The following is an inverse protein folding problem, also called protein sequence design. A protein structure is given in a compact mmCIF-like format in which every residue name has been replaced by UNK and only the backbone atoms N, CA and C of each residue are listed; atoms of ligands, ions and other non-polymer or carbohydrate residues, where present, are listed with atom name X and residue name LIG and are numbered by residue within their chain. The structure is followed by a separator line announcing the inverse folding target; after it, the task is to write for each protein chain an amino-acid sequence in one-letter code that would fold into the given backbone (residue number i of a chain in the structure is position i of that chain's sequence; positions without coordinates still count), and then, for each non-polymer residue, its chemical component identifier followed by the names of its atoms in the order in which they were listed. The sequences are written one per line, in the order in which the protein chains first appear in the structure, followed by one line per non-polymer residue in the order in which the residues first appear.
data_IF_841900352561
#
_entry.id   IF_841900352561
#
_cell.length_a   1.000
_cell.length_b   1.000
_cell.length_c   1.000
_cell.angle_alpha   90.00
_cell.angle_beta   90.00
_cell.angle_gamma   90.00
#
_symmetry.space_group_name_H-M   'P 1'
#
loop_
_entity.id
_entity.type
_entity.pdbx_description
1 polymer ?
#
# COMPACT_ATOMS: atom_id res chain seq x y z
N UNK A 1 20.22 -21.36 -25.37
CA UNK A 1 19.18 -21.52 -25.32
C UNK A 1 19.37 -22.93 -23.90
N UNK A 2 18.65 -22.80 -22.71
CA UNK A 2 18.86 -24.00 -21.44
C UNK A 2 17.63 -23.70 -20.81
N UNK A 3 17.35 -25.30 -21.04
CA UNK A 3 15.94 -25.26 -20.82
C UNK A 3 15.93 -24.61 -19.14
N UNK A 4 14.70 -24.33 -18.51
CA UNK A 4 13.95 -23.89 -16.98
C UNK A 4 13.62 -25.56 -16.76
N UNK A 5 14.11 -26.19 -15.75
CA UNK A 5 13.10 -27.52 -15.33
C UNK A 5 12.37 -27.17 -14.31
N UNK A 6 11.11 -27.74 -14.61
CA UNK A 6 10.39 -27.55 -13.47
C UNK A 6 9.97 -28.89 -13.02
N UNK A 7 10.82 -28.43 -11.25
CA UNK A 7 10.10 -29.74 -10.96
C UNK A 7 8.79 -29.12 -10.32
N UNK A 8 7.62 -30.13 -10.48
CA UNK A 8 6.71 -30.93 -9.90
C UNK A 8 6.75 -30.92 -8.79
N UNK A 9 5.67 -30.89 -7.83
CA UNK A 9 5.30 -31.43 -6.10
C UNK A 9 4.00 -31.54 -6.22
N UNK A 10 3.04 -32.44 -5.74
CA UNK A 10 2.05 -32.39 -5.74
C UNK A 10 0.98 -31.56 -5.09
N UNK A 11 -0.26 -31.40 -4.70
CA UNK A 11 -1.31 -30.63 -4.34
C UNK A 11 -1.04 -29.12 -4.48
N UNK A 12 -1.43 -28.69 -5.65
CA UNK A 12 -2.36 -27.79 -5.65
C UNK A 12 -2.21 -26.39 -5.66
N UNK A 13 -0.80 -26.31 -4.51
CA UNK A 13 -0.54 -24.86 -4.38
C UNK A 13 0.53 -24.45 -5.35
N UNK A 14 0.13 -23.45 -6.38
CA UNK A 14 1.44 -22.85 -7.16
C UNK A 14 1.99 -21.72 -6.49
N UNK A 15 3.51 -22.61 -5.62
CA UNK A 15 4.13 -21.37 -5.17
C UNK A 15 4.67 -20.39 -5.96
N UNK A 16 4.07 -19.51 -6.49
CA UNK A 16 4.84 -18.42 -7.50
C UNK A 16 5.89 -17.41 -6.58
N UNK A 17 7.27 -17.47 -7.18
CA UNK A 17 8.42 -16.29 -6.41
C UNK A 17 7.99 -15.12 -6.23
N UNK A 18 7.82 -14.89 -5.25
CA UNK A 18 7.89 -13.69 -5.15
C UNK A 18 8.33 -12.53 -5.94
N UNK A 19 7.98 -11.38 -6.61
CA UNK A 19 8.89 -10.40 -7.09
C UNK A 19 9.24 -9.39 -6.41
N UNK A 20 9.61 -9.58 -5.08
CA UNK A 20 10.54 -8.44 -4.55
C UNK A 20 11.63 -9.11 -4.07
N UNK A 21 12.98 -8.80 -4.43
CA UNK A 21 14.31 -9.11 -3.53
C UNK A 21 14.06 -9.11 -2.30
N UNK A 22 13.09 -8.53 -1.40
CA UNK A 22 13.07 -8.31 -0.33
C UNK A 22 13.69 -9.12 0.90
N UNK A 23 14.91 -8.72 1.83
CA UNK A 23 14.57 -10.16 2.56
C UNK A 23 13.83 -10.62 3.52
N UNK A 24 12.80 -11.60 3.44
CA UNK A 24 12.24 -12.02 4.00
C UNK A 24 12.18 -12.76 5.41
N UNK A 25 12.41 -11.96 6.58
CA UNK A 25 12.74 -12.04 7.91
C UNK A 25 11.44 -12.76 8.22
N UNK A 26 11.86 -13.86 9.59
CA UNK A 26 10.45 -14.22 10.17
C UNK A 26 9.72 -13.20 10.62
N UNK A 27 8.53 -13.33 10.98
CA UNK A 27 7.72 -12.31 12.09
C UNK A 27 8.05 -12.74 13.38
N UNK A 28 8.65 -11.76 14.12
CA UNK A 28 8.83 -11.98 15.49
C UNK A 28 7.72 -11.40 16.83
N UNK A 29 7.61 -11.80 17.75
CA UNK A 29 6.68 -11.70 19.16
C UNK A 29 6.28 -10.00 18.64
N UNK A 30 7.12 -9.45 18.61
CA UNK A 30 6.78 -7.88 18.37
C UNK A 30 6.09 -7.64 17.41
N UNK A 31 6.12 -8.12 16.43
CA UNK A 31 5.31 -7.53 15.33
C UNK A 31 4.00 -8.14 15.32
N UNK A 32 3.66 -9.49 16.08
CA UNK A 32 2.43 -9.79 16.37
C UNK A 32 1.81 -8.97 17.16
N UNK A 33 2.34 -8.26 17.95
CA UNK A 33 1.71 -7.46 18.97
C UNK A 33 1.46 -5.92 18.06
N UNK A 34 1.63 -5.57 16.93
CA UNK A 34 1.52 -4.57 16.25
C UNK A 34 0.51 -4.81 15.45
N UNK A 35 0.12 -5.98 14.67
CA UNK A 35 -0.51 -6.10 13.70
C UNK A 35 -1.71 -6.94 14.19
N UNK A 36 -1.79 -7.24 15.86
CA UNK A 36 -2.86 -7.29 16.24
C UNK A 36 -3.55 -6.38 16.34
N UNK A 37 -2.89 -5.24 16.75
CA UNK A 37 -3.78 -3.57 16.24
C UNK A 37 -4.34 -3.32 15.21
N UNK A 38 -3.69 -3.27 14.33
CA UNK A 38 -4.13 -3.11 12.64
C UNK A 38 -5.44 -3.95 12.36
N UNK A 39 -5.13 -5.36 13.03
CA UNK A 39 -6.27 -6.47 12.83
C UNK A 39 -7.57 -5.61 13.81
N UNK A 40 -7.56 -5.19 15.21
CA UNK A 40 -8.09 -4.41 15.98
C UNK A 40 -8.93 -3.01 15.71
N UNK A 41 -8.14 -2.22 14.46
CA UNK A 41 -8.58 -1.41 13.52
C UNK A 41 -9.40 -1.85 12.63
N UNK A 42 -9.28 -2.89 11.99
CA UNK A 42 -9.82 -3.18 10.81
C UNK A 42 -11.79 -4.16 11.26
N UNK A 43 -12.09 -4.17 12.48
CA UNK A 43 -13.05 -4.57 13.30
C UNK A 43 -13.63 -3.09 13.81
N UNK A 44 -13.17 -2.40 14.07
CA UNK A 44 -13.28 -0.95 14.63
C UNK A 44 -13.89 -0.56 13.35
N UNK A 45 -13.31 -0.42 12.42
CA UNK A 45 -13.70 0.33 11.22
C UNK A 45 -15.12 0.10 10.35
N UNK A 46 -15.31 -1.16 10.76
CA UNK A 46 -16.24 -2.20 9.79
C UNK A 46 -17.46 -1.63 10.77
N UNK A 47 -17.32 -2.14 12.42
CA UNK A 47 -18.48 -1.55 13.74
C UNK A 47 -18.97 -0.11 13.53
N UNK A 48 -17.82 0.84 13.27
CA UNK A 48 -18.62 2.14 13.21
C UNK A 48 -19.13 2.41 11.67
N UNK A 49 -19.17 1.52 10.44
CA UNK A 49 -19.16 1.75 9.68
C UNK A 49 -18.65 3.00 8.61
N UNK A 50 -17.05 3.28 8.62
CA UNK A 50 -16.21 4.14 8.64
C UNK A 50 -15.67 3.41 7.53
N UNK A 51 -15.67 2.29 6.91
CA UNK A 51 -15.17 1.84 5.91
C UNK A 51 -15.15 0.16 6.02
N UNK A 52 -14.48 -0.34 4.73
CA UNK A 52 -14.05 -1.80 4.61
C UNK A 52 -13.10 -2.53 5.53
N UNK A 53 -12.84 -3.83 6.03
CA UNK A 53 -12.26 -4.42 7.09
C UNK A 53 -10.85 -4.17 6.99
N UNK A 54 -10.11 -2.77 7.07
CA UNK A 54 -9.01 -3.09 6.64
C UNK A 54 -8.82 -1.90 8.09
N UNK A 55 -7.20 -2.12 8.33
CA UNK A 55 -6.36 -1.42 9.60
C UNK A 55 -5.21 -1.48 9.50
N UNK A 56 -4.36 -0.50 9.56
CA UNK A 56 -2.94 0.08 9.54
C UNK A 56 -2.52 0.69 10.64
N UNK A 57 -1.37 0.55 11.33
CA UNK A 57 -0.86 1.36 12.55
C UNK A 57 0.55 1.90 12.00
N UNK A 58 1.26 3.05 12.52
CA UNK A 58 2.56 3.28 12.17
C UNK A 58 3.22 3.46 13.40
N UNK A 59 4.45 2.69 13.22
CA UNK A 59 5.24 2.45 14.85
C UNK A 59 6.93 3.14 14.61
N UNK A 60 7.11 4.04 15.32
CA UNK A 60 8.68 4.39 15.47
C UNK A 60 9.25 4.16 16.67
N UNK A 61 10.24 3.41 16.96
CA UNK A 61 11.05 3.35 18.44
C UNK A 61 9.78 2.14 19.26
N UNK A 62 9.41 1.22 18.52
CA UNK A 62 8.54 0.31 19.61
C UNK A 62 7.13 1.10 19.95
N UNK A 63 6.80 2.23 19.78
CA UNK A 63 5.72 3.12 20.17
C UNK A 63 4.64 3.24 19.17
N UNK A 64 3.62 3.12 19.31
CA UNK A 64 2.17 3.46 18.47
C UNK A 64 2.35 5.34 18.15
N UNK A 65 2.88 5.29 16.50
CA UNK A 65 2.52 6.93 16.60
C UNK A 65 1.13 7.48 16.18
N UNK A 66 0.05 6.19 15.24
CA UNK A 66 -1.00 6.36 14.98
C UNK A 66 -1.18 5.10 14.78
N UNK A 67 -2.74 4.95 14.97
CA UNK A 67 -3.48 3.14 14.68
C UNK A 67 -4.54 3.74 13.97
N UNK A 68 -5.10 3.40 12.70
CA UNK A 68 -6.40 4.09 11.83
C UNK A 68 -6.82 2.77 11.27
N UNK A 69 -8.14 3.29 10.60
CA UNK A 69 -8.74 2.14 9.55
C UNK A 69 -9.61 2.88 8.64
N UNK A 70 -9.74 1.97 7.24
CA UNK A 70 -10.66 2.30 6.49
C UNK A 70 -11.49 3.38 6.91
N UNK A 71 -11.34 4.35 6.20
CA UNK A 71 -12.16 5.60 6.29
C UNK A 71 -13.25 6.13 5.06
N UNK A 72 -13.15 4.99 4.33
CA UNK A 72 -13.97 5.81 2.77
C UNK A 72 -14.96 5.80 2.91
N UNK A 73 -16.08 5.13 3.10
CA UNK A 73 -17.55 5.95 3.56
C UNK A 73 -17.85 7.18 4.41
N UNK A 74 -16.78 7.26 5.55
CA UNK A 74 -16.69 7.89 6.71
C UNK A 74 -16.85 9.48 5.93
N UNK A 75 -15.40 9.70 4.94
CA UNK A 75 -14.77 10.58 4.60
C UNK A 75 -15.74 11.09 3.03
N UNK A 76 -16.08 9.76 2.41
CA UNK A 76 -16.65 10.07 1.07
C UNK A 76 -15.36 9.96 0.28
N UNK A 77 -14.11 9.68 0.61
CA UNK A 77 -13.12 9.31 -0.12
C UNK A 77 -12.63 8.06 -0.62
N UNK A 78 -12.60 8.27 -2.19
CA UNK A 78 -12.10 6.67 -2.27
C UNK A 78 -10.64 6.24 -1.81
N UNK A 79 -9.55 7.24 -1.71
CA UNK A 79 -8.17 7.31 -1.15
C UNK A 79 -8.15 7.12 0.30
N UNK A 80 -9.26 7.23 1.26
CA UNK A 80 -9.07 7.06 2.66
C UNK A 80 -8.93 5.68 3.05
N UNK A 81 -7.82 4.81 2.38
CA UNK A 81 -7.73 3.70 2.66
C UNK A 81 -6.48 3.38 4.01
N UNK A 82 -7.07 2.46 5.07
CA UNK A 82 -6.22 2.18 6.16
C UNK A 82 -4.41 2.93 6.34
N UNK A 83 -4.28 2.77 5.45
CA UNK A 83 -2.42 2.58 5.23
C UNK A 83 -2.14 4.23 4.59
N UNK A 84 -2.79 4.88 3.65
CA UNK A 84 -2.92 6.46 3.08
C UNK A 84 -3.48 7.05 4.67
N UNK A 85 -4.28 6.76 5.26
CA UNK A 85 -5.09 7.38 6.77
C UNK A 85 -3.88 7.37 7.65
N UNK A 86 -3.51 6.10 7.85
CA UNK A 86 -2.52 6.17 8.91
C UNK A 86 -1.23 7.02 8.35
N UNK A 87 -0.39 7.08 7.29
CA UNK A 87 0.54 7.56 6.32
C UNK A 87 0.29 9.22 7.03
N UNK A 88 -0.97 9.52 6.46
CA UNK A 88 -1.61 11.25 6.74
C UNK A 88 -1.72 11.42 8.38
N UNK A 89 -2.00 10.87 8.94
CA UNK A 89 -1.92 10.75 10.62
C UNK A 89 -0.83 10.84 11.71
N UNK A 90 0.02 10.29 10.66
CA UNK A 90 1.79 9.77 11.33
C UNK A 90 2.35 11.25 11.01
N UNK A 91 1.99 11.48 9.73
CA UNK A 91 2.71 13.11 9.53
C UNK A 91 3.03 14.21 9.98
N UNK A 92 0.93 14.27 9.87
CA UNK A 92 0.45 15.28 10.92
C UNK A 92 1.11 15.33 11.95
N UNK A 93 1.10 14.22 12.94
CA UNK A 93 1.55 13.92 14.28
C UNK A 93 3.49 14.29 14.41
N UNK A 94 3.94 13.99 13.53
CA UNK A 94 5.48 14.25 13.69
C UNK A 94 5.64 15.53 13.20
N UNK A 95 4.51 16.20 12.25
CA UNK A 95 5.18 17.62 11.77
C UNK A 95 6.13 17.32 10.68
N UNK A 96 6.34 16.31 10.14
CA UNK A 96 7.26 15.31 8.94
C UNK A 96 6.30 15.32 8.03
N UNK A 97 6.70 15.19 6.54
CA UNK A 97 6.56 14.66 4.70
C UNK A 97 7.15 12.84 4.91
N UNK A 98 7.91 12.68 5.58
CA UNK A 98 8.94 11.32 5.19
C UNK A 98 9.16 10.84 6.95
N UNK A 99 8.83 9.45 6.88
CA UNK A 99 8.58 8.95 8.07
C UNK A 99 9.68 7.50 7.81
N UNK A 100 10.69 8.12 7.20
CA UNK A 100 12.14 7.06 6.89
C UNK A 100 12.79 6.49 8.26
N UNK A 101 11.79 6.33 9.53
CA UNK A 101 12.65 6.23 10.92
C UNK A 101 11.16 5.55 11.40
N UNK A 102 9.94 5.48 10.44
CA UNK A 102 8.97 4.57 10.88
C UNK A 102 8.67 3.18 10.11
N UNK A 103 8.00 2.02 11.09
CA UNK A 103 7.54 0.90 9.91
C UNK A 103 5.85 1.17 9.75
N UNK A 104 5.62 0.27 9.40
CA UNK A 104 3.80 0.46 9.21
C UNK A 104 3.27 -1.22 8.98
N UNK A 105 2.17 -1.30 9.82
CA UNK A 105 1.58 -2.88 10.15
C UNK A 105 0.47 -2.33 9.19
N UNK A 106 -0.57 -3.23 8.52
CA UNK A 106 -1.27 -3.83 7.81
C UNK A 106 -2.23 -4.91 8.15
N UNK A 107 -3.33 -4.92 8.18
CA UNK A 107 -4.14 -5.94 8.33
C UNK A 107 -4.06 -6.95 7.36
N UNK A 108 -4.19 -6.68 5.79
CA UNK A 108 -4.50 -6.92 4.81
C UNK A 108 -2.85 -6.31 4.03
N UNK A 109 -2.82 -7.63 2.72
CA UNK A 109 -1.45 -6.58 1.89
C UNK A 109 -1.72 -5.29 1.10
N UNK A 110 -1.38 -4.07 0.95
CA UNK A 110 -1.40 -2.81 0.76
C UNK A 110 -1.65 -2.96 -0.64
N UNK A 111 -2.78 -2.29 -0.84
CA UNK A 111 -3.12 -2.13 -2.87
C UNK A 111 -2.03 -1.59 -3.38
N UNK A 112 -2.02 -1.46 -4.68
CA UNK A 112 -0.87 -0.39 -5.53
C UNK A 112 -0.78 1.16 -4.93
N UNK A 113 -2.19 1.88 -4.84
CA UNK A 113 -2.21 3.39 -4.25
C UNK A 113 -1.55 2.89 -2.86
N UNK A 114 -1.69 1.94 -1.96
CA UNK A 114 -1.50 2.46 -1.04
C UNK A 114 0.33 1.65 -0.58
N UNK A 115 0.76 0.74 -1.14
CA UNK A 115 2.41 0.81 -1.93
C UNK A 115 3.13 2.47 -2.62
N UNK A 116 2.19 2.66 -3.08
CA UNK A 116 2.92 4.27 -3.65
C UNK A 116 2.76 5.14 -2.41
N UNK A 117 2.10 5.16 -2.06
CA UNK A 117 1.46 6.05 -0.51
C UNK A 117 3.17 5.88 0.60
N UNK A 118 3.10 4.06 0.65
CA UNK A 118 4.22 3.85 1.65
C UNK A 118 5.83 4.18 0.93
N UNK A 119 6.12 3.80 -0.15
CA UNK A 119 7.45 3.88 -0.85
C UNK A 119 7.37 5.62 -0.51
N UNK A 120 6.48 6.40 -1.39
CA UNK A 120 6.78 8.12 -0.92
C UNK A 120 6.79 8.65 0.35
N UNK A 121 6.02 7.92 1.08
CA UNK A 121 6.52 8.50 2.70
C UNK A 121 7.86 7.79 3.10
N UNK A 122 8.64 7.39 2.32
CA UNK A 122 9.87 6.66 2.67
C UNK A 122 9.97 5.63 4.13
N UNK A 123 9.07 5.31 4.50
CA UNK A 123 8.79 4.23 5.17
C UNK A 123 9.61 2.95 5.06
N UNK A 124 10.57 2.57 6.46
CA UNK A 124 11.44 1.25 5.89
C UNK A 124 11.11 0.28 6.12
N UNK A 125 10.02 -0.20 6.70
CA UNK A 125 9.28 -1.35 6.83
C UNK A 125 7.86 -1.34 6.67
N UNK A 126 7.37 -2.54 5.98
CA UNK A 126 6.10 -3.19 6.00
C UNK A 126 5.81 -4.58 6.45
N UNK A 127 4.97 -4.64 7.37
CA UNK A 127 4.25 -5.85 7.78
C UNK A 127 2.62 -6.49 7.79
N UNK A 128 2.54 -7.16 7.12
CA UNK A 128 1.33 -7.55 6.85
C UNK A 128 0.75 -8.67 7.34
N UNK A 129 -0.90 -8.77 7.37
CA UNK A 129 -1.43 -10.06 8.18
C UNK A 129 -1.91 -10.71 7.04
N UNK A 130 -2.91 -11.25 6.15
CA UNK A 130 -3.95 -11.23 5.00
C UNK A 130 -2.91 -11.37 4.07
N UNK A 131 -3.27 -11.94 2.99
CA UNK A 131 -2.67 -11.55 1.39
C UNK A 131 -4.21 -10.99 0.62
N UNK A 132 -3.75 -10.36 -0.27
CA UNK A 132 -4.50 -9.81 -0.99
C UNK A 132 -5.77 -11.10 -1.76
N UNK A 133 -5.40 -12.14 -1.80
CA UNK A 133 -6.20 -12.69 -2.35
C UNK A 133 -7.66 -13.36 -1.26
N UNK A 134 -7.26 -12.83 0.05
CA UNK A 134 -8.47 -12.83 1.06
C UNK A 134 -9.33 -11.30 0.99
N UNK A 135 -9.18 -9.89 -0.05
CA UNK A 135 -9.56 -9.43 -0.09
C UNK A 135 -10.39 -9.81 -1.12
N UNK A 136 -9.89 -9.88 -2.23
CA UNK A 136 -10.41 -10.54 -3.43
C UNK A 136 -12.08 -11.45 -3.25
N UNK A 137 -11.22 -12.63 -2.65
CA UNK A 137 -12.24 -13.49 -2.00
C UNK A 137 -13.70 -12.82 -1.29
N UNK A 138 -14.05 -11.95 -0.96
CA UNK A 138 -14.83 -11.06 -0.52
C UNK A 138 -15.46 -10.29 -1.00
N UNK A 139 -15.22 -9.47 -2.24
CA UNK A 139 -15.65 -9.41 -3.80
C UNK A 139 -14.60 -7.83 -3.43
N UNK A 140 -13.55 -7.60 -3.15
CA UNK A 140 -12.65 -6.47 -3.94
C UNK A 140 -12.20 -6.39 -4.83
N UNK A 141 -11.51 -5.85 -5.31
CA UNK A 141 -11.25 -5.65 -6.89
C UNK A 141 -9.87 -6.59 -7.15
N UNK A 142 -9.42 -7.10 -8.20
CA UNK A 142 -8.59 -7.83 -8.32
C UNK A 142 -7.13 -7.18 -8.89
N UNK A 143 -7.42 -5.78 -9.51
CA UNK A 143 -6.47 -5.13 -9.22
C UNK A 143 -5.42 -5.07 -8.32
N UNK A 144 -6.06 -4.96 -6.85
CA UNK A 144 -4.88 -5.38 -5.73
C UNK A 144 -3.46 -5.74 -5.86
N UNK A 145 -3.91 -6.67 -6.81
CA UNK A 145 -2.97 -8.56 -6.91
C UNK A 145 -2.34 -7.93 -7.77
N UNK A 146 -3.01 -7.78 -9.21
CA UNK A 146 -2.67 -7.36 -10.36
C UNK A 146 -1.30 -6.78 -10.57
N UNK A 147 -1.75 -5.28 -9.88
CA UNK A 147 -0.61 -4.39 -10.21
C UNK A 147 0.47 -4.46 -8.96
N UNK A 148 0.86 -5.45 -7.98
CA UNK A 148 1.77 -5.70 -7.43
C UNK A 148 2.85 -6.51 -7.90
N UNK A 149 2.43 -7.59 -8.26
CA UNK A 149 2.83 -8.71 -9.05
C UNK A 149 3.04 -8.33 -10.51
N UNK A 150 3.26 -6.75 -11.32
CA UNK A 150 3.55 -7.42 -12.26
C UNK A 150 2.52 -7.72 -13.30
N UNK A 151 1.46 -8.35 -13.12
CA UNK A 151 0.89 -9.08 -13.82
C UNK A 151 -0.25 -8.39 -14.77
N UNK A 152 -0.76 -7.67 -14.30
CA UNK A 152 -1.71 -6.30 -15.01
C UNK A 152 -2.02 -5.96 -16.02
N UNK A 153 -2.49 -6.61 -16.74
CA UNK A 153 -3.11 -5.97 -18.23
C UNK A 153 -3.66 -4.87 -17.58
N UNK A 154 -3.54 -3.54 -17.76
CA UNK A 154 -4.26 -2.43 -17.55
C UNK A 154 -5.88 -2.11 -17.81
N UNK A 155 -6.29 -3.10 -18.95
CA UNK A 155 -7.51 -3.67 -19.58
C UNK A 155 -8.56 -3.07 -18.81
N UNK A 156 -8.61 -3.77 -17.53
CA UNK A 156 -10.04 -3.77 -17.01
C UNK A 156 -10.35 -2.33 -16.14
N UNK A 157 -9.92 -1.57 -16.35
CA UNK A 157 -10.80 0.00 -15.59
C UNK A 157 -11.35 0.14 -16.75
N UNK A 158 -12.63 0.82 -16.61
CA UNK A 158 -13.56 1.61 -17.90
C UNK A 158 -13.09 2.85 -17.59
N UNK A 159 -11.74 3.36 -17.94
CA UNK A 159 -11.08 4.54 -17.92
C UNK A 159 -10.46 4.91 -19.29
N UNK A 160 -11.09 6.10 -19.54
CA UNK A 160 -10.27 6.99 -20.90
C UNK A 160 -9.36 7.66 -20.37
N UNK A 161 -8.03 7.00 -20.62
CA UNK A 161 -6.75 7.59 -20.36
C UNK A 161 -6.25 8.29 -21.93
N UNK A 162 -6.25 9.40 -22.15
CA UNK A 162 -5.71 10.36 -23.09
C UNK A 162 -4.51 11.10 -22.60
N UNK A 163 -2.76 11.49 -23.11
CA UNK A 163 -2.63 12.52 -22.76
C UNK A 163 -2.88 13.60 -23.91
N UNK A 164 -2.92 15.17 -23.45
CA UNK A 164 -3.09 16.21 -24.42
C UNK A 164 -1.60 16.26 -24.94
N UNK A 165 -1.98 16.91 -26.65
CA UNK A 165 -1.01 16.81 -27.55
C UNK A 165 -0.58 18.49 -27.28
N UNK A 166 0.52 18.93 -28.10
CA UNK A 166 0.25 19.93 -28.86
C UNK A 166 0.97 20.82 -27.41
N UNK A 167 0.98 22.59 -27.85
CA UNK A 167 0.82 23.50 -26.58
C UNK A 167 0.65 23.07 -25.18
N UNK A 168 -0.51 22.55 -25.28
CA UNK A 168 -0.88 21.99 -23.59
C UNK A 168 0.13 21.30 -23.30
N UNK A 169 0.72 20.45 -23.75
CA UNK A 169 1.72 19.38 -23.05
C UNK A 169 2.91 19.86 -23.07
N UNK A 170 3.63 20.42 -23.82
CA UNK A 170 4.68 21.54 -23.45
C UNK A 170 4.59 22.55 -22.52
N UNK A 171 3.78 22.89 -22.19
CA UNK A 171 3.44 24.13 -20.85
C UNK A 171 3.62 23.31 -19.62
N UNK A 172 2.92 22.15 -19.68
CA UNK A 172 2.59 21.34 -18.63
C UNK A 172 4.16 20.72 -18.44
N UNK A 173 4.90 20.31 -19.21
CA UNK A 173 6.00 20.42 -19.38
C UNK A 173 7.26 20.94 -18.53
N UNK A 174 7.24 22.47 -19.17
CA UNK A 174 8.13 23.76 -19.09
C UNK A 174 7.46 24.04 -17.32
N UNK A 175 6.64 23.29 -16.44
CA UNK A 175 6.51 23.53 -15.33
C UNK A 175 7.93 22.83 -14.24
N UNK A 176 7.73 22.05 -14.74
CA UNK A 176 8.87 21.45 -14.09
C UNK A 176 10.58 22.12 -13.84
N UNK A 177 11.21 22.32 -14.78
CA UNK A 177 11.79 23.37 -15.37
C UNK A 177 12.27 24.57 -14.77
N UNK A 178 10.76 25.25 -14.87
CA UNK A 178 11.35 26.88 -14.61
C UNK A 178 10.49 26.44 -13.00
N UNK A 179 10.61 25.57 -12.72
CA UNK A 179 10.38 25.24 -11.12
C UNK A 179 11.17 24.74 -10.01
N UNK A 180 12.28 24.16 -10.84
CA UNK A 180 13.11 22.89 -10.37
C UNK A 180 14.12 23.86 -9.29
N UNK A 181 14.51 25.23 -9.35
CA UNK A 181 15.19 25.98 -8.11
C UNK A 181 14.47 26.28 -7.14
N UNK A 182 12.73 25.68 -7.18
CA UNK A 182 11.69 26.74 -6.15
C UNK A 182 11.39 25.54 -5.27
N UNK A 183 11.77 24.19 -4.82
CA UNK A 183 11.93 23.22 -4.30
C UNK A 183 13.07 22.37 -4.37
N UNK A 184 12.92 21.31 -3.46
CA UNK A 184 14.05 20.36 -3.13
C UNK A 184 13.34 18.91 -3.45
N UNK A 185 13.94 17.83 -4.23
CA UNK A 185 13.77 17.13 -3.78
C UNK A 185 14.13 16.56 -2.62
N UNK A 186 13.75 15.52 -2.58
CA UNK A 186 13.73 14.84 -0.81
C UNK A 186 14.01 13.60 -1.05
#
# INVERSE_FOLDING_TARGET
MEEAKVLEAKEGTISVASAFPGHQEAVQDRDHKFLTQAIGEAYKGVECKDGGPFGAVVVRNDEVVVSCHNMVLRNTDPTAHAEVTAIREACKKLNQIELSDCEIYASCEPCPMCFGAIHLSRIKRLVYGAKAEAAIAIGFDDFIADALRGTGFYQKANLEIKQADGTGAVIAEQVFEKTKEKFTLY
#
